data_IF_982824606057
#
_entry.id   IF_982824606057
#
_cell.length_a   1.000
_cell.length_b   1.000
_cell.length_c   1.000
_cell.angle_alpha   90.00
_cell.angle_beta   90.00
_cell.angle_gamma   90.00
#
_symmetry.space_group_name_H-M   'P 1'
#
loop_
_entity.id
_entity.type
_entity.pdbx_description
1 polymer ?
#
# COMPACT_ATOMS: atom_id res chain seq x y z
N UNK A 1 -11.23 4.36 -16.22
CA UNK A 1 -11.41 4.84 -15.29
C UNK A 1 -10.80 6.38 -15.54
N UNK A 2 -11.75 7.64 -15.72
CA UNK A 2 -11.04 8.59 -16.32
C UNK A 2 -10.97 9.51 -14.65
N UNK A 3 -9.75 9.94 -14.62
CA UNK A 3 -9.83 11.18 -13.76
C UNK A 3 -9.83 12.56 -13.96
N UNK A 4 -11.18 12.90 -12.82
CA UNK A 4 -11.20 14.38 -12.82
C UNK A 4 -10.23 15.21 -12.05
N UNK A 5 -9.77 16.04 -12.33
CA UNK A 5 -8.29 16.93 -12.14
C UNK A 5 -8.99 17.93 -10.49
N UNK A 6 -9.13 16.53 -9.72
CA UNK A 6 -9.53 18.24 -8.93
C UNK A 6 -8.20 17.19 -7.26
N UNK A 7 -7.48 16.52 -7.54
CA UNK A 7 -6.29 16.07 -6.91
C UNK A 7 -5.07 15.62 -7.24
N UNK A 8 -4.00 15.57 -7.06
CA UNK A 8 -2.74 15.12 -7.75
C UNK A 8 -2.85 13.41 -7.35
N UNK A 9 -2.11 12.68 -8.18
CA UNK A 9 -2.18 11.44 -8.08
C UNK A 9 -0.73 10.37 -8.36
N UNK A 10 -0.67 9.58 -7.61
CA UNK A 10 0.62 8.43 -8.02
C UNK A 10 -0.64 6.78 -7.61
N UNK A 11 -0.18 6.69 -9.14
CA UNK A 11 -1.23 5.27 -9.39
C UNK A 11 -0.35 4.32 -10.03
N UNK A 12 -0.78 2.96 -9.47
CA UNK A 12 -0.29 1.78 -10.30
C UNK A 12 -0.83 1.51 -11.46
N UNK A 13 0.00 1.39 -12.47
CA UNK A 13 -0.45 0.49 -13.81
C UNK A 13 -0.29 -1.15 -14.13
N UNK A 14 -2.10 -1.23 -13.96
CA UNK A 14 -2.06 -2.88 -13.49
C UNK A 14 -2.55 -3.15 -15.07
N UNK A 15 -2.21 -4.41 -15.30
CA UNK A 15 -1.88 -5.44 -16.51
C UNK A 15 -3.30 -5.06 -17.56
N UNK A 16 -4.42 -5.15 -16.96
CA UNK A 16 -5.22 -4.50 -17.34
C UNK A 16 -5.51 -3.17 -18.51
N UNK A 17 -4.37 -2.80 -18.48
CA UNK A 17 -4.39 -1.75 -19.41
C UNK A 17 -2.92 -1.91 -19.91
N UNK A 18 -3.12 -2.79 -21.48
CA UNK A 18 -1.54 -3.47 -21.93
C UNK A 18 -1.21 -2.69 -23.04
N UNK A 19 -1.95 -1.59 -24.20
CA UNK A 19 -1.25 -0.65 -25.03
C UNK A 19 -0.60 0.65 -23.76
N UNK A 20 -1.30 1.09 -22.76
CA UNK A 20 -0.58 1.69 -21.72
C UNK A 20 0.73 0.97 -21.09
N UNK A 21 0.73 -0.26 -20.64
CA UNK A 21 1.50 -0.82 -20.08
C UNK A 21 2.90 -1.15 -21.01
N UNK A 22 2.77 -1.31 -22.48
CA UNK A 22 3.87 -1.90 -23.16
C UNK A 22 4.18 -0.57 -23.97
N UNK A 23 3.71 0.92 -23.83
CA UNK A 23 4.09 2.17 -23.94
C UNK A 23 5.28 2.23 -23.25
N UNK A 24 4.93 2.43 -21.50
CA UNK A 24 5.76 2.40 -20.43
C UNK A 24 7.02 1.62 -20.23
N UNK A 25 6.97 0.31 -20.74
CA UNK A 25 7.85 -0.64 -20.76
C UNK A 25 8.81 0.03 -22.45
N UNK A 26 8.56 0.49 -23.64
CA UNK A 26 9.21 0.59 -24.11
C UNK A 26 10.14 1.81 -24.18
N UNK A 27 9.27 2.90 -23.49
CA UNK A 27 10.22 4.22 -22.97
C UNK A 27 11.03 4.29 -21.98
N UNK A 28 11.04 2.67 -21.08
CA UNK A 28 11.97 2.60 -20.36
C UNK A 28 13.25 1.51 -21.00
N UNK A 29 12.81 1.09 -21.96
CA UNK A 29 13.89 0.40 -22.69
C UNK A 29 14.60 1.01 -23.62
N UNK A 30 14.22 2.19 -24.43
CA UNK A 30 14.96 2.86 -25.31
C UNK A 30 16.16 3.82 -24.33
N UNK A 31 15.27 3.83 -23.17
CA UNK A 31 16.65 5.11 -22.29
C UNK A 31 17.24 4.41 -21.10
N UNK A 32 17.34 2.81 -21.57
CA UNK A 32 17.42 2.22 -20.29
C UNK A 32 18.93 2.66 -19.35
N UNK A 33 20.40 3.16 -20.23
CA UNK A 33 21.41 3.39 -19.80
C UNK A 33 21.41 4.94 -19.56
N UNK A 34 20.29 5.58 -19.29
CA UNK A 34 20.63 7.03 -19.32
C UNK A 34 19.11 7.17 -18.23
N UNK A 35 18.51 6.37 -17.79
CA UNK A 35 17.41 6.51 -16.43
C UNK A 35 18.42 6.70 -15.21
N UNK A 36 18.48 7.73 -14.47
CA UNK A 36 18.81 7.53 -13.06
C UNK A 36 18.13 7.08 -12.73
N UNK A 37 18.71 6.25 -10.99
CA UNK A 37 17.62 5.70 -10.18
C UNK A 37 18.23 5.58 -8.77
N UNK A 38 17.17 5.34 -7.74
CA UNK A 38 17.66 5.15 -6.48
C UNK A 38 17.30 4.05 -6.35
N UNK A 39 18.25 3.20 -5.44
CA UNK A 39 18.27 1.77 -4.55
C UNK A 39 18.27 2.06 -3.00
N UNK A 40 17.42 0.76 -2.78
CA UNK A 40 17.34 0.41 -1.63
C UNK A 40 17.04 -0.84 -1.46
N UNK A 41 17.68 -1.31 -0.49
CA UNK A 41 18.08 -2.88 0.06
C UNK A 41 17.41 -2.77 1.70
N UNK A 42 16.60 -3.58 1.62
CA UNK A 42 16.35 -3.97 3.04
C UNK A 42 16.39 -5.86 3.05
N UNK A 43 16.74 -6.09 4.38
CA UNK A 43 16.92 -7.45 4.86
C UNK A 43 16.16 -7.82 5.87
N UNK A 44 15.51 -8.84 5.96
CA UNK A 44 14.38 -9.35 6.82
C UNK A 44 13.91 -10.89 6.54
N UNK A 45 13.85 -11.57 7.87
CA UNK A 45 13.13 -13.07 7.61
C UNK A 45 13.60 -13.79 6.78
N UNK A 46 15.26 -13.86 6.60
CA UNK A 46 15.77 -14.65 6.19
C UNK A 46 15.61 -14.25 4.46
N UNK A 47 15.33 -13.23 3.98
CA UNK A 47 15.10 -12.13 2.01
C UNK A 47 15.53 -11.58 2.25
N UNK A 48 16.66 -11.35 1.09
CA UNK A 48 17.30 -9.84 1.19
C UNK A 48 16.72 -9.29 -0.03
N UNK A 49 15.69 -7.85 -0.45
CA UNK A 49 14.92 -7.28 -1.14
C UNK A 49 15.52 -6.20 -1.96
N UNK A 50 16.01 -6.38 -2.96
CA UNK A 50 16.62 -4.95 -3.55
C UNK A 50 15.75 -4.48 -4.06
N UNK A 51 15.21 -2.60 -4.35
CA UNK A 51 14.14 -2.19 -4.54
C UNK A 51 14.59 -0.90 -5.63
N UNK A 52 14.90 -0.97 -6.83
CA UNK A 52 15.36 0.25 -7.77
C UNK A 52 14.42 1.10 -8.35
N UNK A 53 14.29 2.32 -7.74
CA UNK A 53 12.88 3.13 -8.78
C UNK A 53 13.80 4.42 -9.70
N UNK A 54 13.06 4.22 -10.92
CA UNK A 54 13.56 4.90 -11.71
C UNK A 54 12.11 5.53 -12.29
N UNK A 55 12.69 6.82 -12.74
CA UNK A 55 11.52 7.97 -13.73
C UNK A 55 11.67 8.38 -14.49
N UNK A 56 10.51 8.78 -15.92
CA UNK A 56 10.99 9.11 -16.94
C UNK A 56 9.51 10.14 -17.08
N UNK A 57 9.71 11.35 -17.97
CA UNK A 57 8.98 12.45 -18.73
C UNK A 57 7.62 11.27 -19.66
N UNK A 58 6.70 11.42 -19.08
CA UNK A 58 5.15 11.08 -19.36
C UNK A 58 4.84 11.20 -21.05
N UNK A 59 5.41 12.07 -20.73
CA UNK A 59 5.17 13.03 -22.20
C UNK A 59 5.70 12.14 -23.69
N UNK A 60 4.49 12.25 -24.52
CA UNK A 60 4.54 11.17 -25.83
C UNK A 60 4.32 9.70 -25.16
N UNK A 61 4.41 9.23 -24.07
CA UNK A 61 3.98 7.61 -23.43
C UNK A 61 2.80 7.88 -23.39
N UNK A 62 2.46 8.76 -22.40
CA UNK A 62 0.55 8.75 -21.63
C UNK A 62 -0.16 9.54 -22.75
N UNK A 63 -1.45 8.91 -22.86
CA UNK A 63 -2.08 9.91 -23.62
C UNK A 63 -2.89 10.59 -22.42
N UNK A 64 -3.28 11.89 -22.44
CA UNK A 64 -3.30 12.97 -22.07
C UNK A 64 -5.27 12.94 -21.65
N UNK A 65 -5.40 12.31 -22.67
CA UNK A 65 -7.18 12.20 -22.59
C UNK A 65 -7.63 11.50 -21.10
N UNK A 66 -6.69 10.11 -21.04
CA UNK A 66 -7.40 9.61 -19.76
C UNK A 66 -5.97 9.72 -18.53
N UNK A 67 -5.11 10.50 -18.74
CA UNK A 67 -4.41 10.75 -17.55
C UNK A 67 -4.03 12.10 -17.49
N UNK A 68 -4.53 12.83 -17.29
CA UNK A 68 -4.36 14.51 -17.37
C UNK A 68 -3.97 15.03 -16.45
N UNK A 69 -2.97 15.67 -16.97
CA UNK A 69 -1.68 15.89 -16.47
C UNK A 69 -0.87 15.20 -15.63
N UNK A 70 -0.34 13.78 -16.31
CA UNK A 70 0.64 12.70 -15.87
C UNK A 70 2.17 13.73 -16.10
N UNK A 71 2.84 13.75 -15.28
CA UNK A 71 3.78 14.45 -15.44
C UNK A 71 4.87 13.31 -15.40
N UNK A 72 4.68 12.53 -14.92
CA UNK A 72 6.01 11.16 -14.78
C UNK A 72 5.49 9.71 -15.15
N UNK A 73 6.58 9.40 -15.40
CA UNK A 73 5.99 7.47 -15.37
C UNK A 73 7.31 7.24 -14.57
N UNK A 74 7.13 6.27 -13.73
CA UNK A 74 8.10 5.27 -12.86
C UNK A 74 7.82 4.21 -13.25
N UNK A 75 9.23 3.15 -13.14
CA UNK A 75 8.93 2.10 -12.71
C UNK A 75 9.78 1.48 -11.25
N UNK A 76 9.50 0.76 -10.73
CA UNK A 76 10.23 -0.13 -10.08
C UNK A 76 10.44 -1.76 -9.61
N UNK A 77 12.07 -1.62 -9.93
CA UNK A 77 12.39 -3.17 -9.83
C UNK A 77 12.77 -3.43 -8.99
N UNK A 78 12.07 -5.13 -8.90
CA UNK A 78 12.42 -5.10 -7.35
C UNK A 78 12.66 -6.83 -7.37
N UNK A 79 14.22 -6.70 -6.96
CA UNK A 79 14.85 -8.05 -6.70
C UNK A 79 14.49 -8.84 -5.72
N UNK A 80 14.54 -10.09 -5.74
CA UNK A 80 13.94 -11.22 -4.05
C UNK A 80 15.06 -11.74 -4.31
N UNK A 81 15.67 -12.09 -3.43
CA UNK A 81 16.74 -13.19 -3.22
C UNK A 81 16.18 -13.76 -2.08
N UNK A 82 15.89 -14.99 -1.60
CA UNK A 82 16.07 -15.97 -0.72
C UNK A 82 16.78 -17.33 -0.85
N UNK A 83 18.00 -17.75 0.35
CA UNK A 83 18.12 -18.81 0.35
C UNK A 83 17.85 -20.08 -0.36
N UNK A 84 18.92 -20.85 -0.89
CA UNK A 84 17.89 -21.71 -2.10
C UNK A 84 16.99 -21.76 -3.14
N UNK A 85 16.37 -20.65 -3.10
CA UNK A 85 15.56 -19.71 -4.23
C UNK A 85 15.98 -19.27 -5.67
N UNK A 86 15.94 -19.39 -6.80
CA UNK A 86 16.04 -18.86 -7.90
C UNK A 86 15.96 -17.19 -7.53
N UNK A 87 16.73 -16.20 -8.08
CA UNK A 87 16.15 -14.96 -7.87
C UNK A 87 14.71 -14.75 -8.67
N UNK A 88 14.20 -13.54 -7.68
CA UNK A 88 12.39 -13.77 -8.51
C UNK A 88 12.96 -11.77 -8.61
N UNK A 89 12.48 -11.31 -10.00
CA UNK A 89 12.18 -9.89 -10.97
C UNK A 89 10.75 -9.80 -10.72
N UNK A 90 10.28 -8.33 -10.03
CA UNK A 90 8.96 -8.24 -10.30
C UNK A 90 9.14 -6.49 -10.60
N UNK A 91 8.76 -6.74 -11.63
CA UNK A 91 8.37 -4.73 -12.00
C UNK A 91 7.55 -4.23 -12.31
N UNK A 92 7.36 -3.08 -11.56
CA UNK A 92 5.98 -2.35 -11.65
C UNK A 92 6.21 -1.20 -11.76
N UNK A 93 5.20 -0.44 -12.41
CA UNK A 93 4.55 0.80 -13.13
C UNK A 93 3.73 1.51 -12.38
N UNK A 94 4.11 2.66 -12.78
CA UNK A 94 3.56 3.63 -11.72
C UNK A 94 2.78 4.95 -12.24
N UNK A 95 2.07 5.98 -12.55
CA UNK A 95 2.08 7.38 -13.34
C UNK A 95 1.94 8.54 -12.23
N UNK A 96 2.09 9.36 -11.94
CA UNK A 96 1.97 10.18 -11.33
C UNK A 96 1.92 11.74 -12.27
N UNK A 97 0.88 12.40 -11.79
CA UNK A 97 0.19 14.08 -11.78
C UNK A 97 1.19 14.97 -11.95
N UNK A 98 2.36 14.63 -10.54
CA UNK A 98 3.45 15.37 -10.27
C UNK A 98 5.06 15.18 -10.54
N UNK A 99 5.67 16.40 -11.11
CA UNK A 99 7.23 16.00 -11.49
C UNK A 99 7.98 15.70 -9.84
N UNK A 100 7.56 13.92 -10.26
CA UNK A 100 8.53 13.67 -8.42
C UNK A 100 9.69 12.88 -8.99
N UNK A 101 10.74 13.03 -7.89
CA UNK A 101 12.09 12.30 -8.08
C UNK A 101 11.79 11.05 -7.53
N UNK A 102 12.96 9.90 -8.42
CA UNK A 102 13.15 8.23 -7.74
C UNK A 102 12.85 8.53 -6.58
N UNK A 103 13.57 9.17 -5.76
CA UNK A 103 13.08 8.81 -4.16
C UNK A 103 11.39 9.24 -3.31
N UNK A 104 11.37 10.07 -4.38
CA UNK A 104 9.76 10.59 -3.63
C UNK A 104 8.81 9.33 -3.50
N UNK A 105 9.12 8.62 -5.62
CA UNK A 105 8.24 7.99 -5.69
C UNK A 105 8.39 6.69 -4.87
N UNK A 106 9.40 6.12 -4.39
CA UNK A 106 9.93 5.12 -4.26
C UNK A 106 9.54 5.57 -2.42
N UNK A 107 9.22 5.99 -1.80
CA UNK A 107 8.44 6.84 -0.75
C UNK A 107 7.22 6.39 -0.99
N UNK A 108 6.61 7.08 -1.76
CA UNK A 108 5.09 7.58 -1.61
C UNK A 108 4.85 5.62 -1.93
N UNK A 109 5.21 5.22 -2.67
CA UNK A 109 4.96 3.71 -2.79
C UNK A 109 4.88 2.70 -1.90
N UNK A 110 5.96 3.09 -1.41
CA UNK A 110 6.59 2.08 0.09
C UNK A 110 5.83 2.39 1.40
N UNK A 111 4.87 4.18 1.57
CA UNK A 111 3.93 4.33 2.60
C UNK A 111 2.62 3.68 1.90
N UNK A 112 2.21 3.59 0.83
CA UNK A 112 1.62 3.35 0.27
C UNK A 112 0.90 1.73 0.59
N UNK A 113 2.20 0.66 0.21
CA UNK A 113 2.07 -0.91 0.42
C UNK A 113 2.30 -0.74 2.05
N UNK A 114 3.16 0.21 3.20
CA UNK A 114 2.78 0.34 4.69
C UNK A 114 1.22 0.15 5.12
N UNK A 115 0.34 1.09 4.05
CA UNK A 115 -1.05 1.24 4.40
C UNK A 115 -1.94 0.02 4.40
N UNK A 116 -1.45 -1.07 3.10
CA UNK A 116 -1.79 -1.98 2.55
C UNK A 116 -1.34 -3.35 3.68
N UNK A 117 -0.04 -3.55 4.27
CA UNK A 117 -0.14 -4.58 4.81
C UNK A 117 -0.08 -4.10 6.38
N UNK A 118 -0.26 -3.18 6.77
CA UNK A 118 -0.74 -2.41 8.39
C UNK A 118 -2.10 -2.39 8.72
N UNK A 119 -2.49 -1.89 7.85
CA UNK A 119 -4.28 -1.37 8.11
C UNK A 119 -5.21 -2.67 7.25
N UNK A 120 -5.19 -3.19 6.16
CA UNK A 120 -5.70 -4.39 4.81
C UNK A 120 -5.72 -5.15 5.94
N UNK A 121 -4.54 -5.88 5.69
CA UNK A 121 -3.95 -6.94 6.26
C UNK A 121 -4.80 -7.63 7.25
N UNK A 122 -4.65 -6.76 8.47
CA UNK A 122 -5.01 -6.81 9.44
C UNK A 122 -6.43 -6.60 10.01
N UNK A 123 -7.21 -5.88 8.85
CA UNK A 123 -8.75 -6.12 9.10
C UNK A 123 -9.01 -7.57 8.70
N UNK A 124 -8.51 -8.13 7.63
CA UNK A 124 -9.16 -9.29 6.84
C UNK A 124 -8.89 -10.17 7.68
N UNK A 125 -7.15 -10.84 8.38
CA UNK A 125 -6.83 -11.72 9.19
C UNK A 125 -7.68 -11.39 10.40
N UNK A 126 -7.31 -10.44 11.26
CA UNK A 126 -7.17 -10.32 12.74
C UNK A 126 -8.48 -9.76 12.68
N UNK A 127 -9.60 -8.84 11.98
CA UNK A 127 -10.81 -9.00 12.14
C UNK A 127 -12.12 -9.34 11.22
N UNK A 128 -11.29 -10.65 10.10
CA UNK A 128 -12.11 -11.51 9.42
C UNK A 128 -13.16 -10.07 8.64
N UNK A 129 -12.43 -9.40 7.80
CA UNK A 129 -13.67 -8.68 7.16
C UNK A 129 -13.73 -9.06 5.97
N UNK A 130 -13.06 -9.77 5.13
CA UNK A 130 -13.47 -10.67 3.84
C UNK A 130 -14.52 -11.71 4.45
N UNK A 131 -13.98 -12.18 5.74
CA UNK A 131 -15.03 -13.70 5.94
C UNK A 131 -16.59 -13.09 6.25
N UNK A 132 -16.70 -12.02 6.75
CA UNK A 132 -17.98 -11.28 6.83
C UNK A 132 -19.20 -11.83 5.66
N UNK A 133 -20.25 -11.99 6.08
CA UNK A 133 -21.38 -12.45 5.63
C UNK A 133 -21.90 -11.48 5.19
N UNK A 134 -21.91 -10.14 6.25
CA UNK A 134 -22.79 -8.78 6.18
C UNK A 134 -22.93 -8.14 4.70
N UNK A 135 -23.54 -7.53 3.72
CA UNK A 135 -24.12 -7.69 2.62
C UNK A 135 -25.21 -6.54 2.28
N UNK A 136 -26.42 -6.34 3.28
CA UNK A 136 -27.15 -5.60 3.39
C UNK A 136 -26.65 -4.08 3.44
N UNK A 137 -27.59 -2.98 2.44
CA UNK A 137 -27.57 -1.86 2.33
C UNK A 137 -26.42 -1.10 2.65
N UNK A 138 -25.99 -0.03 3.75
CA UNK A 138 -24.67 0.24 4.05
C UNK A 138 -23.91 -0.53 5.37
N UNK A 139 -24.59 -1.80 5.71
CA UNK A 139 -24.01 -2.62 6.38
C UNK A 139 -22.64 -3.16 6.20
N UNK A 140 -22.17 -3.19 5.26
CA UNK A 140 -20.50 -3.44 5.13
C UNK A 140 -19.57 -2.46 5.06
N UNK A 141 -19.71 -1.21 4.80
CA UNK A 141 -19.33 0.48 4.93
C UNK A 141 -19.30 0.43 6.60
N UNK A 142 -20.15 0.47 7.00
CA UNK A 142 -20.69 0.75 8.56
C UNK A 142 -19.89 -0.44 9.31
N UNK A 143 -20.08 -1.41 9.10
CA UNK A 143 -18.98 -1.85 9.77
C UNK A 143 -17.01 -2.11 9.80
N UNK A 144 -17.11 -2.04 8.26
CA UNK A 144 -15.62 -1.42 7.71
C UNK A 144 -15.49 -0.10 8.71
N UNK A 145 -15.93 0.58 9.16
CA UNK A 145 -15.47 1.91 9.56
C UNK A 145 -15.31 1.39 11.08
N UNK A 146 -16.16 0.67 11.83
CA UNK A 146 -16.31 0.50 13.18
C UNK A 146 -15.09 -0.51 12.91
N UNK A 147 -14.83 -1.49 12.48
CA UNK A 147 -13.77 -1.95 12.56
C UNK A 147 -12.31 -1.75 12.52
N UNK A 148 -12.39 -0.32 11.47
CA UNK A 148 -10.80 0.58 11.77
C UNK A 148 -11.15 1.43 12.86
N UNK A 149 -11.88 2.22 13.45
CA UNK A 149 -12.13 2.64 14.93
C UNK A 149 -11.29 1.65 16.06
N UNK A 150 -11.93 0.38 16.19
CA UNK A 150 -11.96 -0.50 16.88
C UNK A 150 -9.84 -0.87 17.12
N UNK A 151 -9.69 -0.69 15.53
CA UNK A 151 -8.45 -1.20 15.47
C UNK A 151 -7.48 0.15 15.81
N UNK A 152 -7.74 1.06 15.52
CA UNK A 152 -7.14 2.40 16.18
C UNK A 152 -6.69 2.67 17.53
N UNK A 153 -8.13 2.22 18.42
CA UNK A 153 -8.34 1.77 20.11
C UNK A 153 -7.41 0.84 20.79
N UNK A 154 -6.95 -0.13 20.00
CA UNK A 154 -6.46 -1.38 20.19
C UNK A 154 -5.14 -1.05 19.81
N UNK A 155 -4.37 0.03 19.04
CA UNK A 155 -2.79 0.36 18.64
C UNK A 155 -2.90 1.71 19.98
N UNK A 156 -3.41 2.47 19.88
CA UNK A 156 -3.63 3.19 21.12
C UNK A 156 -3.02 3.07 22.35
N UNK A 157 -3.40 1.72 22.73
CA UNK A 157 -3.19 1.16 23.84
C UNK A 157 -1.57 0.96 24.34
N UNK A 158 -1.31 1.27 24.73
CA UNK A 158 0.32 1.98 25.58
C UNK A 158 0.17 0.87 26.98
N UNK A 159 -1.02 0.69 27.52
CA UNK A 159 -0.65 -0.11 28.84
C UNK A 159 -0.10 -1.25 28.55
N UNK A 160 -0.46 -2.37 27.85
CA UNK A 160 -0.22 -3.51 27.56
C UNK A 160 1.52 -4.00 28.08
N UNK A 161 1.59 -4.47 29.22
CA UNK A 161 2.61 -4.66 29.92
C UNK A 161 3.49 -6.30 29.10
N UNK A 162 2.63 -6.67 28.37
CA UNK A 162 2.88 -8.16 27.83
C UNK A 162 2.88 -8.05 26.48
N UNK A 163 2.85 -7.11 25.41
CA UNK A 163 3.25 -6.60 24.19
C UNK A 163 2.21 -7.79 23.23
N UNK A 164 1.06 -8.29 24.32
CA UNK A 164 0.26 -8.72 23.16
C UNK A 164 -0.38 -8.46 21.86
N UNK A 165 -0.35 -9.75 20.86
CA UNK A 165 -0.79 -9.16 19.35
C UNK A 165 -2.42 -8.80 19.66
N UNK A 166 -2.56 -8.20 18.13
CA UNK A 166 -4.14 -7.49 18.21
C UNK A 166 -5.54 -8.14 18.67
N UNK A 167 -4.68 -9.67 17.96
CA UNK A 167 -5.99 -10.78 17.68
C UNK A 167 -6.13 -10.98 19.75
N UNK A 168 -5.25 -11.27 20.35
CA UNK A 168 -5.17 -11.31 21.98
C UNK A 168 -5.75 -9.78 22.57
N UNK A 169 -5.54 -8.91 22.83
CA UNK A 169 -6.27 -7.92 23.03
C UNK A 169 -7.67 -7.28 23.05
N UNK A 170 -7.91 -8.32 21.74
CA UNK A 170 -9.52 -7.60 21.09
C UNK A 170 -10.32 -8.62 21.86
N UNK A 171 -9.45 -10.12 21.61
CA UNK A 171 -10.30 -10.89 22.72
C UNK A 171 -10.25 -10.81 24.40
N UNK A 172 -9.11 -10.24 24.83
CA UNK A 172 -9.49 -9.95 26.39
C UNK A 172 -10.68 -8.70 26.33
N UNK A 173 -10.60 -7.55 25.85
CA UNK A 173 -11.52 -6.63 25.42
C UNK A 173 -12.78 -7.16 25.56
N UNK A 174 -13.43 -8.53 25.03
CA UNK A 174 -14.16 -9.55 24.62
C UNK A 174 -14.84 -10.06 26.50
N UNK A 175 -13.57 -10.31 26.63
CA UNK A 175 -13.96 -11.12 28.31
C UNK A 175 -13.97 -10.07 29.39
N UNK A 176 -13.26 -8.99 29.15
CA UNK A 176 -12.88 -8.65 30.63
C UNK A 176 -13.86 -6.58 30.34
N UNK A 177 -14.70 -6.73 31.10
CA UNK A 177 -15.60 -5.58 31.16
C UNK A 177 -14.82 -3.85 31.54
N UNK A 178 -14.19 -4.28 32.54
CA UNK A 178 -13.70 -2.85 32.46
C UNK A 178 -12.19 -2.32 31.75
N UNK A 179 -11.31 -3.81 31.11
CA UNK A 179 -10.56 -3.18 29.95
C UNK A 179 -11.12 -2.66 28.68
N UNK A 180 -12.62 -3.08 28.48
CA UNK A 180 -13.62 -2.54 27.60
C UNK A 180 -13.77 -1.39 27.58
N UNK A 181 -13.91 -1.24 28.32
CA UNK A 181 -14.75 0.46 29.34
C UNK A 181 -13.26 1.23 28.85
N UNK A 182 -12.33 1.09 29.56
CA UNK A 182 -10.50 1.57 29.28
C UNK A 182 -10.68 1.83 27.71
N UNK A 183 -10.79 1.10 27.28
CA UNK A 183 -10.57 1.40 25.46
C UNK A 183 -11.38 1.88 24.94
N UNK A 184 -12.74 1.78 25.24
CA UNK A 184 -14.14 3.14 25.23
C UNK A 184 -13.67 4.39 25.59
N UNK A 185 -12.62 4.24 26.12
CA UNK A 185 -12.85 5.80 27.11
C UNK A 185 -14.17 5.85 27.95
N UNK A 186 -14.94 4.99 28.41
CA UNK A 186 -16.13 4.73 28.79
C UNK A 186 -15.49 4.91 30.59
N UNK A 187 -16.27 6.23 31.68
CA UNK A 187 -16.08 5.85 32.93
C UNK A 187 -17.12 5.67 33.37
N UNK A 188 -17.00 5.06 34.61
CA UNK A 188 -18.63 4.49 35.20
C UNK A 188 -19.49 5.91 35.79
N UNK A 189 -21.01 5.57 35.84
CA UNK A 189 -21.57 6.65 35.88
C UNK A 189 -21.83 6.83 38.02
#
# INVERSE_FOLDING_TARGET
MKITCKADYLLAVKGNQPNLYQAIQDAFLDRKDRVAYVEQVEHGHGRLVTQRCSVLPAGGVVPDNDWPRCAVIARIDSVRQIKGQPLSLEQRYYLASRNLAPAEVAEAVRSHWGIENQLHWVLDVTMKEDASACRKDNAPENLSLLKKIVLNLLRMDTTDKVKSSLRLKRKRAAWDDELRRRFLGLTPL
#
